data_IF_540828452016
#
_entry.id   IF_540828452016
#
_cell.length_a   1.000
_cell.length_b   1.000
_cell.length_c   1.000
_cell.angle_alpha   90.00
_cell.angle_beta   90.00
_cell.angle_gamma   90.00
#
_symmetry.space_group_name_H-M   'P 1'
#
loop_
_entity.id
_entity.type
_entity.pdbx_description
1 polymer ?
#
# COMPACT_ATOMS: atom_id res chain seq x y z
N UNK A 1 -7.80 4.93 18.57
CA UNK A 1 -8.74 4.69 17.25
C UNK A 1 -8.80 6.16 16.46
N UNK A 2 -8.82 7.10 17.16
CA UNK A 2 -8.83 8.03 16.46
C UNK A 2 -7.78 8.63 15.64
N UNK A 3 -6.19 7.91 16.21
CA UNK A 3 -4.87 7.77 15.15
C UNK A 3 -5.65 7.11 13.91
N UNK A 4 -5.78 5.75 14.24
CA UNK A 4 -5.76 5.17 12.97
C UNK A 4 -6.78 5.88 11.64
N UNK A 5 -8.09 6.42 11.97
CA UNK A 5 -8.90 7.09 11.36
C UNK A 5 -8.33 8.04 10.74
N UNK A 6 -7.40 8.59 11.66
CA UNK A 6 -6.59 10.19 11.23
C UNK A 6 -5.84 9.96 9.80
N UNK A 7 -4.53 8.52 10.41
CA UNK A 7 -4.27 7.79 8.89
C UNK A 7 -4.35 7.38 7.59
N UNK A 8 -5.54 6.95 7.80
CA UNK A 8 -6.57 6.31 7.17
C UNK A 8 -6.66 7.92 5.80
N UNK A 9 -7.24 9.11 6.66
CA UNK A 9 -7.74 10.20 5.87
C UNK A 9 -6.46 10.90 5.14
N UNK A 10 -5.54 11.21 5.56
CA UNK A 10 -4.35 11.28 5.25
C UNK A 10 -3.84 10.61 3.97
N UNK A 11 -3.31 9.10 4.39
CA UNK A 11 -3.47 8.03 2.84
C UNK A 11 -4.47 8.57 1.75
N UNK A 12 -6.13 8.40 1.98
CA UNK A 12 -6.67 8.98 1.04
C UNK A 12 -6.40 10.27 0.42
N UNK A 13 -6.46 11.15 0.90
CA UNK A 13 -6.03 12.63 0.83
C UNK A 13 -4.82 12.51 -0.32
N UNK A 14 -3.70 11.85 -0.03
CA UNK A 14 -2.38 11.43 -0.81
C UNK A 14 -2.78 11.00 -2.07
N UNK A 15 -3.40 9.85 -1.58
CA UNK A 15 -3.85 8.99 -3.16
C UNK A 15 -4.73 9.47 -3.92
N UNK A 16 -5.61 10.55 -3.42
CA UNK A 16 -6.73 11.45 -4.48
C UNK A 16 -5.39 12.54 -5.35
N UNK A 17 -4.62 12.75 -4.67
CA UNK A 17 -3.55 14.17 -5.48
C UNK A 17 -2.44 12.94 -6.33
N UNK A 18 -2.52 12.15 -6.05
CA UNK A 18 -1.59 11.54 -6.55
C UNK A 18 -2.39 10.75 -8.01
N UNK A 19 -3.28 10.89 -7.91
CA UNK A 19 -4.83 10.46 -8.90
C UNK A 19 -4.65 11.67 -9.78
N UNK A 20 -4.91 12.45 -9.14
CA UNK A 20 -4.69 13.81 -10.11
C UNK A 20 -3.91 14.09 -11.18
N UNK A 21 -2.71 13.92 -10.22
CA UNK A 21 -1.31 14.14 -11.12
C UNK A 21 -1.17 12.47 -11.81
N UNK A 22 -1.50 11.49 -11.84
CA UNK A 22 -1.47 10.36 -12.86
C UNK A 22 -2.77 10.71 -13.93
N UNK A 23 -3.32 10.95 -13.70
CA UNK A 23 -4.76 11.42 -14.99
C UNK A 23 -4.07 12.31 -15.88
N UNK A 24 -3.38 13.31 -15.50
CA UNK A 24 -2.61 14.45 -16.40
C UNK A 24 -1.54 13.48 -17.56
N UNK A 25 -0.92 12.30 -16.94
CA UNK A 25 0.49 11.56 -17.25
C UNK A 25 -0.70 10.51 -18.04
N UNK A 26 -1.64 9.82 -17.89
CA UNK A 26 -2.47 8.37 -18.43
C UNK A 26 -2.71 8.89 -19.64
N UNK A 27 -3.49 10.22 -20.51
CA UNK A 27 -3.51 10.75 -21.50
C UNK A 27 -2.24 10.07 -22.35
N UNK A 28 -0.98 10.05 -21.81
CA UNK A 28 0.33 9.55 -22.25
C UNK A 28 0.86 7.86 -22.56
N UNK A 29 0.37 7.72 -21.16
CA UNK A 29 0.39 6.22 -20.62
C UNK A 29 -0.85 5.18 -21.35
N UNK A 30 -0.56 4.69 -22.40
CA UNK A 30 -1.18 3.15 -22.80
C UNK A 30 -1.04 2.22 -21.99
N UNK A 31 0.09 2.05 -21.79
CA UNK A 31 0.07 0.73 -20.80
C UNK A 31 0.53 0.57 -19.18
N UNK A 32 -0.50 -0.62 -18.64
CA UNK A 32 -0.63 -0.37 -17.27
C UNK A 32 0.22 -0.93 -16.63
N UNK A 33 1.44 -1.33 -17.54
CA UNK A 33 3.05 -1.81 -16.56
C UNK A 33 3.86 -0.65 -16.50
N UNK A 34 3.49 0.25 -17.72
CA UNK A 34 4.86 1.21 -17.29
C UNK A 34 4.42 2.63 -16.29
N UNK A 35 2.80 2.21 -16.21
CA UNK A 35 2.13 3.41 -15.20
C UNK A 35 3.01 3.28 -13.38
N UNK A 36 2.87 1.76 -13.18
CA UNK A 36 3.55 1.72 -11.76
C UNK A 36 4.96 1.30 -11.94
N UNK A 37 6.20 2.04 -10.61
CA UNK A 37 6.98 2.02 -10.47
C UNK A 37 7.74 0.20 -10.53
N UNK A 38 8.81 0.30 -10.87
CA UNK A 38 9.06 -1.70 -10.42
C UNK A 38 9.89 -1.35 -9.00
N UNK A 39 10.25 -2.66 -7.74
CA UNK A 39 10.92 -1.78 -6.70
C UNK A 39 12.21 -3.05 -7.37
N UNK A 40 13.44 -2.22 -7.06
CA UNK A 40 14.87 -2.46 -7.46
C UNK A 40 15.62 -2.29 -5.88
N UNK A 41 17.09 -2.83 -5.94
CA UNK A 41 17.95 -2.14 -4.94
C UNK A 41 17.83 -0.34 -4.86
N UNK A 42 17.73 0.18 -5.88
CA UNK A 42 17.71 1.67 -5.75
C UNK A 42 16.52 2.51 -5.14
N UNK A 43 15.34 1.16 -5.69
CA UNK A 43 13.94 1.70 -5.01
C UNK A 43 13.37 0.43 -4.42
N UNK A 44 13.60 1.05 -2.88
CA UNK A 44 12.67 -0.04 -1.56
C UNK A 44 11.29 -0.12 -2.13
N UNK A 45 10.38 -1.13 -1.01
CA UNK A 45 9.17 -1.20 -1.61
C UNK A 45 8.82 0.11 -0.74
N UNK A 46 9.20 0.93 0.19
CA UNK A 46 8.68 1.66 0.78
C UNK A 46 8.40 2.73 -0.08
N UNK A 47 8.98 3.06 -1.06
CA UNK A 47 9.27 4.40 -1.71
C UNK A 47 7.46 4.24 -3.00
N UNK A 48 7.34 3.12 -2.70
CA UNK A 48 6.02 2.60 -3.59
C UNK A 48 4.98 2.34 -2.72
N UNK A 49 5.00 3.32 -1.59
CA UNK A 49 4.06 2.32 -0.45
C UNK A 49 2.51 3.07 -0.96
N UNK A 50 2.52 4.41 -1.18
CA UNK A 50 1.33 4.88 -1.46
C UNK A 50 0.72 4.63 -3.06
N UNK A 51 1.66 4.62 -3.58
CA UNK A 51 1.23 3.76 -5.23
C UNK A 51 0.74 2.72 -5.08
N UNK A 52 1.36 1.91 -4.15
CA UNK A 52 0.70 0.22 -3.89
C UNK A 52 -1.00 0.02 -3.39
N UNK A 53 -1.19 1.08 -1.84
CA UNK A 53 -2.35 1.62 -1.72
C UNK A 53 -3.16 1.98 -3.12
N UNK A 54 -2.97 2.77 -4.02
CA UNK A 54 -3.75 3.57 -5.01
C UNK A 54 -4.33 2.47 -5.78
N UNK A 55 -2.96 1.56 -6.76
CA UNK A 55 -3.13 0.56 -7.31
C UNK A 55 -4.24 -0.76 -6.31
N UNK A 56 -4.24 -0.84 -5.39
CA UNK A 56 -4.57 -1.72 -4.63
C UNK A 56 -6.20 -1.24 -4.62
N UNK A 57 -6.98 -0.07 -4.83
CA UNK A 57 -8.41 0.48 -4.67
C UNK A 57 -8.52 0.17 -6.41
N UNK A 58 -7.89 0.58 -7.33
CA UNK A 58 -8.13 0.14 -8.78
C UNK A 58 -8.89 -0.93 -8.83
N UNK A 59 -7.81 -1.83 -7.91
CA UNK A 59 -8.87 -3.31 -8.01
C UNK A 59 -10.17 -3.75 -7.29
N UNK A 60 -10.38 -2.31 -6.13
CA UNK A 60 -11.59 -3.06 -5.65
C UNK A 60 -10.75 -3.53 -3.90
N UNK A 61 -10.05 -3.12 -3.93
CA UNK A 61 -9.37 -3.61 -2.71
C UNK A 61 -9.26 -2.70 -1.48
N UNK A 62 -9.99 -2.76 -0.42
CA UNK A 62 -9.81 -1.52 0.78
C UNK A 62 -8.06 -1.62 1.25
N UNK A 63 -7.38 -0.69 1.92
CA UNK A 63 -5.87 -0.60 2.22
C UNK A 63 -5.93 0.18 2.59
N UNK A 64 -4.90 -0.15 4.29
CA UNK A 64 -4.89 0.97 4.53
C UNK A 64 -2.91 0.15 5.30
N UNK A 65 -2.30 1.15 6.16
CA UNK A 65 -1.14 1.27 5.90
C UNK A 65 -1.04 2.17 7.65
N UNK A 66 -0.55 1.68 8.75
CA UNK A 66 -0.95 2.45 9.81
C UNK A 66 0.12 2.25 11.08
N UNK A 67 0.61 3.23 12.08
CA UNK A 67 1.61 3.19 13.23
C UNK A 67 0.82 2.91 14.08
N UNK A 68 1.23 1.76 15.27
CA UNK A 68 0.76 1.73 16.36
C UNK A 68 2.09 2.20 17.03
N UNK A 69 1.36 3.40 18.00
CA UNK A 69 2.45 3.91 19.16
C UNK A 69 2.82 3.30 20.27
N UNK A 70 1.63 2.21 20.55
CA UNK A 70 1.92 0.97 21.91
C UNK A 70 3.06 0.48 21.37
N UNK A 71 2.57 -0.38 20.29
CA UNK A 71 3.52 -1.47 19.90
C UNK A 71 5.14 -0.79 20.09
N UNK A 72 5.02 0.49 19.12
CA UNK A 72 6.53 1.50 18.94
C UNK A 72 6.92 1.65 20.11
N UNK A 73 6.33 2.10 21.31
CA UNK A 73 6.66 2.09 22.88
C UNK A 73 6.91 0.80 23.05
N UNK A 74 6.84 -0.50 23.09
CA UNK A 74 7.08 -1.83 23.60
C UNK A 74 8.18 -2.67 22.94
N UNK A 75 8.68 -1.53 21.94
CA UNK A 75 9.65 -1.97 21.06
C UNK A 75 9.01 -3.44 20.03
N UNK A 76 8.25 -3.83 19.72
CA UNK A 76 7.52 -4.70 19.10
C UNK A 76 7.00 -3.76 17.27
N UNK A 77 6.77 -5.33 16.42
CA UNK A 77 6.61 -4.57 14.99
C UNK A 77 5.25 -3.22 14.96
N UNK A 78 5.71 -1.95 14.64
CA UNK A 78 4.56 -1.18 14.95
C UNK A 78 3.88 -0.78 13.92
N UNK A 79 4.74 -1.41 12.46
CA UNK A 79 3.92 -0.57 11.66
C UNK A 79 2.95 -2.25 11.10
N UNK A 80 1.51 -1.35 10.66
CA UNK A 80 0.36 -2.63 10.07
C UNK A 80 0.21 -2.29 8.46
N UNK A 81 0.28 -3.37 7.93
CA UNK A 81 -0.77 -2.98 6.88
C UNK A 81 -1.99 -3.90 6.85
N UNK A 82 -2.90 -3.57 6.29
CA UNK A 82 -4.20 -4.52 6.36
C UNK A 82 -4.91 -4.03 4.49
N UNK A 83 -5.74 -5.23 4.29
CA UNK A 83 -6.37 -4.91 3.35
C UNK A 83 -7.38 -6.19 3.18
N UNK A 84 -8.74 -5.77 2.28
CA UNK A 84 -9.63 -6.55 2.22
C UNK A 84 -10.60 -6.05 1.03
N UNK A 85 -11.46 -6.85 0.43
CA UNK A 85 -12.53 -6.93 0.02
C UNK A 85 -12.37 -6.85 -1.78
N UNK A 86 -13.00 -6.80 -2.69
CA UNK A 86 -12.63 -7.02 -4.24
C UNK A 86 -12.18 -8.57 -4.00
N UNK A 87 -10.81 -8.72 -4.99
CA UNK A 87 -10.58 -10.69 -4.94
C UNK A 87 -10.09 -10.94 -4.49
N UNK A 88 -10.15 -10.25 -2.53
CA UNK A 88 -9.43 -11.14 -1.45
C UNK A 88 -10.58 -11.86 -1.40
N UNK A 89 -10.48 -13.46 -0.98
CA UNK A 89 -11.42 -14.01 -0.69
C UNK A 89 -11.23 -13.92 1.05
N UNK A 90 -10.13 -13.70 1.57
CA UNK A 90 -10.08 -13.16 3.25
C UNK A 90 -9.20 -11.94 3.14
N UNK A 91 -9.01 -10.93 4.33
CA UNK A 91 -8.83 -9.52 4.58
C UNK A 91 -7.09 -10.28 4.99
N UNK A 92 -6.30 -9.74 4.57
CA UNK A 92 -4.89 -9.72 5.17
C UNK A 92 -4.21 -8.90 6.18
N UNK A 93 -3.35 -9.64 6.62
CA UNK A 93 -2.71 -8.28 7.62
C UNK A 93 -0.96 -8.75 7.17
N UNK A 94 -0.39 -7.44 7.49
CA UNK A 94 1.32 -7.99 7.47
C UNK A 94 1.79 -6.42 8.52
N UNK A 95 2.58 -7.10 9.71
CA UNK A 95 3.21 -6.23 10.56
C UNK A 95 4.49 -6.22 9.89
N UNK A 96 4.96 -4.89 10.96
CA UNK A 96 6.98 -4.67 10.59
C UNK A 96 7.50 -4.05 11.42
N UNK A 97 8.72 -3.97 11.51
CA UNK A 97 9.48 -2.82 12.23
C UNK A 97 9.67 -1.43 11.60
N UNK A 98 9.69 -1.93 10.15
CA UNK A 98 10.11 -0.79 9.62
C UNK A 98 9.11 -0.57 8.49
N UNK A 99 8.60 0.37 7.41
CA UNK A 99 7.26 0.47 6.29
C UNK A 99 8.12 -0.35 5.65
N UNK A 100 9.22 -1.15 4.76
CA UNK A 100 9.97 -1.67 4.20
C UNK A 100 9.87 -3.53 4.46
N UNK A 101 10.09 -3.24 5.41
CA UNK A 101 9.84 -5.17 6.52
C UNK A 101 8.29 -5.12 6.30
N UNK A 102 7.22 -4.13 6.66
CA UNK A 102 5.98 -4.16 6.53
C UNK A 102 5.46 -4.47 5.27
N UNK A 103 5.76 -3.66 4.40
CA UNK A 103 5.06 -3.98 2.72
C UNK A 103 5.77 -4.75 1.77
N UNK A 104 7.09 -5.69 2.45
CA UNK A 104 7.82 -6.81 1.44
C UNK A 104 7.19 -7.80 2.10
N UNK A 105 6.50 -7.89 3.33
CA UNK A 105 5.89 -8.95 3.92
C UNK A 105 4.44 -8.78 3.11
N UNK A 106 3.42 -7.55 2.81
CA UNK A 106 1.86 -7.19 2.45
C UNK A 106 2.16 -7.93 1.08
N UNK A 107 2.95 -7.45 -0.21
CA UNK A 107 3.20 -7.81 -1.54
C UNK A 107 3.54 -8.61 -1.30
N UNK A 108 4.31 -9.72 -0.55
CA UNK A 108 4.16 -11.13 -0.69
C UNK A 108 2.94 -11.94 -0.24
N UNK A 109 2.09 -11.44 0.90
CA UNK A 109 1.33 -11.92 0.92
C UNK A 109 0.08 -11.80 -0.67
N UNK A 110 -0.21 -10.31 -0.99
CA UNK A 110 -1.08 -10.35 -1.63
C UNK A 110 -0.87 -11.07 -3.26
N UNK A 111 0.32 -11.27 -3.76
CA UNK A 111 0.82 -12.06 -4.45
C UNK A 111 0.46 -13.73 -4.10
N UNK A 112 0.62 -14.32 -2.74
CA UNK A 112 0.32 -15.75 -2.39
C UNK A 112 -1.61 -15.69 -2.72
N UNK A 113 -1.88 -14.56 -2.58
CA UNK A 113 -3.38 -14.29 -2.38
C UNK A 113 -3.93 -14.35 -4.10
N UNK A 114 -3.45 -14.46 -5.06
CA UNK A 114 -3.93 -14.77 -6.35
C UNK A 114 -3.76 -13.34 -7.06
N UNK A 115 -3.52 -12.12 -6.24
CA UNK A 115 -2.88 -10.85 -7.31
C UNK A 115 -1.91 -10.92 -7.57
N UNK A 116 -1.97 -9.91 -9.00
CA UNK A 116 -0.75 -9.45 -10.12
C UNK A 116 -0.20 -8.33 -9.82
N UNK A 117 0.47 -8.34 -9.05
CA UNK A 117 0.93 -6.90 -8.03
C UNK A 117 2.21 -6.85 -8.92
N UNK A 118 2.30 -5.37 -9.41
CA UNK A 118 2.99 -4.83 -10.38
C UNK A 118 4.07 -4.40 -9.78
N UNK A 119 4.40 -4.53 -8.95
CA UNK A 119 5.90 -3.93 -8.50
C UNK A 119 6.92 -4.67 -7.81
#
# INVERSE_FOLDING_TARGET
MTTEIESMIVLRALRTLGRLRGLDRVGVMTGNRGRWPQTDEERGVEDVTLLVLEWLGEQGVNAMIRMDAERLADNTPAWTFAASGGPLAHGMRADGRTVQQCMSVALARLRDAGLSVPF
#
